data_IF_372689448662
#
_entry.id   IF_372689448662
#
_cell.length_a   1.000
_cell.length_b   1.000
_cell.length_c   1.000
_cell.angle_alpha   90.00
_cell.angle_beta   90.00
_cell.angle_gamma   90.00
#
_symmetry.space_group_name_H-M   'P 1'
#
loop_
_entity.id
_entity.type
_entity.pdbx_description
1 polymer ?
#
# COMPACT_ATOMS: atom_id res chain seq x y z
N UNK A 1 -16.57 8.04 5.66
CA UNK A 1 -15.59 6.73 6.17
C UNK A 1 -14.32 6.30 5.60
N UNK A 2 -13.22 6.07 5.23
CA UNK A 2 -12.54 5.73 4.46
C UNK A 2 -12.95 3.95 3.99
N UNK A 3 -13.17 3.80 3.12
CA UNK A 3 -13.84 2.27 2.23
C UNK A 3 -12.39 1.45 1.87
N UNK A 4 -12.22 0.35 2.29
CA UNK A 4 -10.90 -0.45 1.84
C UNK A 4 -11.82 -1.17 0.68
N UNK A 5 -10.68 -0.63 -0.94
CA UNK A 5 -10.86 -1.38 -1.29
C UNK A 5 -10.74 -2.96 -2.30
N UNK A 6 -9.61 -2.98 -1.48
CA UNK A 6 -8.47 -3.99 -2.14
C UNK A 6 -7.39 -4.02 -1.02
N UNK A 7 -7.13 -5.45 -1.08
CA UNK A 7 -5.42 -6.13 -0.25
C UNK A 7 -4.80 -6.54 -0.82
N UNK A 8 -3.63 -6.38 -1.10
CA UNK A 8 -2.27 -6.73 -2.24
C UNK A 8 -1.09 -7.26 -1.23
N UNK A 9 -0.67 -8.46 -1.79
CA UNK A 9 0.41 -8.94 -0.75
C UNK A 9 1.70 -8.52 -1.80
N UNK A 10 2.75 -7.67 -0.97
CA UNK A 10 3.58 -7.66 -1.14
C UNK A 10 4.87 -7.92 -0.93
N UNK A 11 6.13 -7.83 -1.29
CA UNK A 11 7.51 -8.37 -0.34
C UNK A 11 8.37 -7.65 -0.88
N UNK A 12 9.51 -7.32 0.61
CA UNK A 12 10.45 -6.06 0.31
C UNK A 12 11.84 -6.97 -0.48
N UNK A 13 12.96 -6.47 -0.61
CA UNK A 13 14.11 -7.72 -1.15
C UNK A 13 14.64 -8.71 -0.29
N UNK A 14 14.18 -8.41 1.16
CA UNK A 14 14.61 -9.71 2.35
C UNK A 14 13.57 -10.44 2.27
N UNK A 15 12.74 -10.72 1.32
CA UNK A 15 11.40 -11.65 1.12
C UNK A 15 10.50 -11.47 2.44
N UNK A 16 10.29 -10.39 2.90
CA UNK A 16 9.54 -10.49 3.86
C UNK A 16 8.03 -9.35 3.62
N UNK A 17 6.87 -10.49 3.81
CA UNK A 17 5.75 -9.82 3.27
C UNK A 17 4.90 -8.79 3.76
N UNK A 18 4.54 -7.96 3.22
CA UNK A 18 3.56 -6.94 3.47
C UNK A 18 2.18 -6.69 3.09
N UNK A 19 1.10 -6.52 3.65
CA UNK A 19 -0.03 -6.45 3.14
C UNK A 19 -0.41 -5.05 2.87
N UNK A 20 -0.54 -4.70 1.50
CA UNK A 20 -0.67 -3.14 1.41
C UNK A 20 -2.05 -2.95 1.31
N UNK A 21 -2.96 -2.37 1.89
CA UNK A 21 -4.97 -1.94 1.86
C UNK A 21 -4.87 -1.23 0.89
N UNK A 22 -5.41 -0.60 0.24
CA UNK A 22 -6.18 0.66 -0.73
C UNK A 22 -7.64 1.20 -0.61
N UNK A 23 -7.15 2.19 -0.01
CA UNK A 23 -8.37 3.19 0.61
C UNK A 23 -8.94 3.83 -0.05
N UNK A 24 -10.15 3.77 0.29
CA UNK A 24 -10.89 5.24 -0.82
C UNK A 24 -11.50 5.85 0.02
N UNK A 25 -10.45 7.34 -0.15
CA UNK A 25 -11.25 8.24 0.94
C UNK A 25 -12.49 9.00 1.32
N UNK A 26 -12.98 9.22 -0.22
CA UNK A 26 -14.35 9.68 -0.41
C UNK A 26 -15.13 9.47 -1.29
N UNK A 27 -16.39 8.81 -1.70
CA UNK A 27 -17.05 8.95 -2.62
C UNK A 27 -17.61 9.81 -3.49
N UNK A 28 -16.88 9.92 -4.45
CA UNK A 28 -16.87 11.00 -5.11
C UNK A 28 -15.36 10.93 -6.13
N UNK A 29 -14.31 11.40 -4.95
CA UNK A 29 -13.11 12.02 -5.22
C UNK A 29 -12.25 10.52 -6.03
N UNK A 30 -11.15 10.54 -6.66
CA UNK A 30 -10.31 9.13 -7.02
C UNK A 30 -8.73 9.23 -6.28
N UNK A 31 -9.20 10.08 -4.71
CA UNK A 31 -8.37 10.24 -3.79
C UNK A 31 -8.11 8.92 -3.51
N UNK A 32 -6.79 8.07 -3.87
CA UNK A 32 -6.38 6.63 -3.22
C UNK A 32 -5.62 7.08 -2.01
N UNK A 33 -5.54 6.13 -0.67
CA UNK A 33 -4.53 5.84 -0.27
C UNK A 33 -3.87 4.88 0.03
N UNK A 34 -2.73 4.40 0.59
CA UNK A 34 -2.43 2.77 0.37
C UNK A 34 -2.08 3.13 1.85
N UNK A 35 -2.30 1.40 2.90
CA UNK A 35 -1.21 1.81 3.96
C UNK A 35 -1.09 0.27 3.94
N UNK A 36 -0.45 0.06 5.02
CA UNK A 36 0.17 -1.54 5.41
C UNK A 36 -1.55 -1.80 6.85
N UNK A 37 -0.81 -3.45 6.82
CA UNK A 37 -2.36 -3.48 7.66
C UNK A 37 -1.36 -2.89 9.11
N UNK A 38 -0.55 -3.16 9.36
CA UNK A 38 -0.18 -2.05 10.70
C UNK A 38 -0.70 -0.95 10.76
N UNK A 39 -1.42 -0.45 10.32
CA UNK A 39 -1.47 0.86 9.82
C UNK A 39 -0.40 2.27 9.23
N UNK A 40 0.35 1.27 9.10
CA UNK A 40 1.71 2.23 8.17
C UNK A 40 1.26 3.07 6.81
N UNK A 41 1.65 4.11 6.63
CA UNK A 41 1.63 4.56 5.36
C UNK A 41 2.57 4.19 4.63
N UNK A 42 1.74 3.74 3.50
CA UNK A 42 2.81 3.32 1.40
C UNK A 42 2.48 4.36 0.74
N UNK A 43 3.29 4.85 -0.15
CA UNK A 43 3.30 5.65 -0.96
C UNK A 43 3.58 4.82 -2.05
N UNK A 44 2.94 5.02 -3.07
CA UNK A 44 2.46 4.33 -4.46
C UNK A 44 3.93 4.86 -5.66
N UNK A 45 4.65 4.02 -5.53
CA UNK A 45 6.09 4.78 -6.33
C UNK A 45 5.79 4.42 -7.69
N UNK A 46 5.36 3.47 -8.14
CA UNK A 46 5.08 2.52 -9.56
C UNK A 46 4.36 1.03 -9.75
N UNK A 47 3.99 1.02 -11.06
CA UNK A 47 2.42 0.07 -11.31
C UNK A 47 2.39 -1.61 -10.25
N UNK A 48 3.87 -1.47 -9.39
CA UNK A 48 3.63 -2.52 -8.31
C UNK A 48 4.66 -2.20 -7.36
N UNK A 49 4.96 -1.20 -7.34
CA UNK A 49 5.94 -0.60 -6.08
C UNK A 49 5.57 0.19 -4.98
N UNK A 50 5.70 -0.03 -3.43
CA UNK A 50 5.02 0.76 -2.83
C UNK A 50 6.31 1.19 -2.38
N UNK A 51 6.30 2.68 -1.71
CA UNK A 51 7.19 2.59 -0.92
C UNK A 51 6.88 3.22 1.01
N UNK A 52 7.28 2.41 1.69
CA UNK A 52 6.83 2.67 3.20
C UNK A 52 7.48 3.81 3.97
N UNK A 53 6.43 5.04 3.76
CA UNK A 53 6.97 6.13 4.02
C UNK A 53 7.87 6.44 5.54
N UNK A 54 7.36 5.44 6.44
CA UNK A 54 8.12 5.69 8.01
C UNK A 54 9.53 5.25 7.50
N UNK A 55 10.38 4.22 7.07
CA UNK A 55 11.32 3.21 6.61
C UNK A 55 12.18 3.82 5.18
N UNK A 56 11.20 4.57 4.22
CA UNK A 56 11.94 4.62 2.97
C UNK A 56 12.09 2.91 2.55
N UNK A 57 11.45 2.11 2.61
CA UNK A 57 11.81 0.76 2.38
C UNK A 57 10.76 0.67 1.18
N UNK A 58 11.22 0.15 0.00
CA UNK A 58 10.45 -0.40 -1.10
C UNK A 58 9.93 -1.87 -1.20
N UNK A 59 8.76 -2.61 -1.13
CA UNK A 59 8.00 -3.34 -1.55
C UNK A 59 7.32 -3.45 -2.46
N UNK A 60 7.46 -4.70 -3.19
CA UNK A 60 6.86 -4.69 -4.80
C UNK A 60 5.94 -5.84 -4.71
N UNK A 61 5.10 -5.53 -5.16
CA UNK A 61 3.42 -6.78 -5.49
C UNK A 61 3.83 -8.05 -6.02
N UNK A 62 3.51 -8.92 -4.98
CA UNK A 62 2.92 -10.39 -5.84
C UNK A 62 1.99 -10.64 -6.51
N UNK A 63 2.18 -11.16 -7.53
CA UNK A 63 1.14 -11.69 -8.43
C UNK A 63 0.88 -13.29 -8.01
#
# INVERSE_FOLDING_TARGET
MPTELSREMCEDEDGKRYAVIVWRLYPGLRSITYTLDSGALVNFVDERRFEIARTGLIITRLE
#
